data_IF_487265119813
#
_entry.id   IF_487265119813
#
_cell.length_a   1.000
_cell.length_b   1.000
_cell.length_c   1.000
_cell.angle_alpha   90.00
_cell.angle_beta   90.00
_cell.angle_gamma   90.00
#
_symmetry.space_group_name_H-M   'P 1'
#
loop_
_entity.id
_entity.type
_entity.pdbx_description
1 polymer ?
#
# COMPACT_ATOMS: atom_id res chain seq x y z
N UNK A 1 30.10 -42.06 17.27
CA UNK A 1 31.50 -41.24 17.95
C UNK A 1 31.52 -39.68 17.61
N UNK A 2 31.71 -39.15 17.72
CA UNK A 2 31.16 -38.90 20.04
C UNK A 2 30.24 -37.80 19.84
N UNK A 3 29.58 -37.88 21.18
CA UNK A 3 28.64 -36.93 21.85
C UNK A 3 29.91 -35.84 22.19
N UNK A 4 28.94 -34.25 22.65
CA UNK A 4 29.36 -33.71 23.68
C UNK A 4 28.00 -32.69 23.97
N UNK A 5 27.26 -33.45 25.09
CA UNK A 5 26.36 -32.73 25.50
C UNK A 5 27.07 -31.40 26.90
N UNK A 6 26.65 -29.93 26.96
CA UNK A 6 26.50 -28.79 27.66
C UNK A 6 25.19 -28.73 28.49
N UNK A 7 24.83 -29.11 29.48
CA UNK A 7 23.76 -28.34 30.10
C UNK A 7 24.37 -27.43 31.00
N UNK A 8 23.52 -26.10 30.99
CA UNK A 8 23.80 -25.49 32.15
C UNK A 8 22.03 -24.17 32.33
N UNK A 9 21.41 -24.98 33.57
CA UNK A 9 21.00 -24.07 34.54
C UNK A 9 19.69 -22.73 34.76
N UNK A 10 18.95 -23.09 34.72
CA UNK A 10 17.81 -22.27 35.31
C UNK A 10 17.78 -21.21 36.68
N UNK A 11 17.45 -20.11 36.29
CA UNK A 11 17.25 -19.37 37.71
C UNK A 11 16.14 -18.35 37.18
N UNK A 12 14.92 -18.49 38.09
CA UNK A 12 14.74 -16.91 38.10
C UNK A 12 14.43 -16.88 39.77
N UNK A 13 14.49 -15.26 39.61
CA UNK A 13 14.10 -15.17 40.50
C UNK A 13 12.79 -13.52 40.70
N UNK A 14 12.01 -12.99 41.42
CA UNK A 14 10.62 -13.42 42.09
C UNK A 14 9.68 -12.40 41.90
N UNK A 15 8.18 -12.89 42.02
CA UNK A 15 7.19 -12.10 42.13
C UNK A 15 7.39 -11.21 43.25
N UNK A 16 6.50 -9.88 43.48
CA UNK A 16 6.57 -9.03 44.61
C UNK A 16 4.96 -8.32 44.07
N UNK A 17 3.88 -8.80 45.08
CA UNK A 17 2.76 -8.36 44.79
C UNK A 17 2.63 -6.95 45.58
N UNK A 18 2.32 -5.91 45.69
CA UNK A 18 1.44 -4.94 46.85
C UNK A 18 0.81 -3.96 45.61
N UNK A 19 -0.62 -3.63 45.85
CA UNK A 19 -1.60 -4.15 47.13
C UNK A 19 -2.74 -2.53 46.83
N UNK A 20 -3.71 -2.63 46.79
CA UNK A 20 -5.15 -2.16 46.33
C UNK A 20 -4.84 -0.39 47.47
N UNK A 21 -5.16 0.17 46.91
CA UNK A 21 -5.60 1.53 47.72
C UNK A 21 -7.31 2.05 46.89
N UNK A 22 -8.31 1.89 46.99
CA UNK A 22 -9.37 2.36 47.11
C UNK A 22 -9.24 3.90 47.29
N UNK A 23 -9.82 4.40 46.53
CA UNK A 23 -10.41 5.88 47.30
C UNK A 23 -11.42 6.49 46.03
N UNK A 24 -12.88 6.02 46.62
CA UNK A 24 -13.96 6.96 46.35
C UNK A 24 -14.16 8.41 46.71
N UNK A 25 -14.16 9.18 45.68
CA UNK A 25 -14.62 10.39 46.35
C UNK A 25 -15.54 11.40 45.54
N UNK A 26 -17.15 10.89 45.88
CA UNK A 26 -18.22 11.55 45.67
C UNK A 26 -18.11 13.31 45.81
N UNK A 27 -18.46 13.88 44.79
CA UNK A 27 -18.71 15.49 45.32
C UNK A 27 -19.74 15.83 44.26
N UNK A 28 -21.14 16.04 44.27
CA UNK A 28 -22.00 16.73 43.74
C UNK A 28 -21.85 18.37 44.29
N UNK A 29 -22.21 19.33 43.20
CA UNK A 29 -22.86 20.72 43.50
C UNK A 29 -22.69 21.44 42.33
N UNK A 30 -23.57 21.05 41.57
CA UNK A 30 -24.90 22.30 41.49
C UNK A 30 -24.32 23.53 40.87
N UNK A 31 -25.56 23.79 39.60
CA UNK A 31 -25.96 25.09 38.98
C UNK A 31 -25.21 25.95 39.39
N UNK A 32 -24.86 26.82 37.66
CA UNK A 32 -24.90 28.31 37.91
C UNK A 32 -25.66 28.71 36.17
N UNK A 33 -26.44 28.68 36.13
CA UNK A 33 -27.01 29.28 34.36
C UNK A 33 -26.81 30.28 34.41
N UNK A 34 -25.70 30.70 33.73
CA UNK A 34 -25.75 32.28 33.28
C UNK A 34 -26.21 32.69 31.59
N UNK A 35 -27.19 32.72 31.36
CA UNK A 35 -27.14 33.69 30.16
C UNK A 35 -26.80 34.66 29.91
N UNK A 36 -26.21 34.74 29.01
CA UNK A 36 -24.90 36.00 28.58
C UNK A 36 -25.30 35.81 27.01
N UNK A 37 -26.12 37.01 26.68
CA UNK A 37 -26.39 37.44 25.12
C UNK A 37 -25.38 37.40 23.97
N UNK A 38 -26.09 37.35 22.68
CA UNK A 38 -26.03 36.92 21.89
C UNK A 38 -24.89 38.44 21.29
N UNK A 39 -23.24 38.31 21.00
CA UNK A 39 -22.88 39.05 20.76
C UNK A 39 -22.07 38.74 19.66
N UNK A 40 -22.42 38.80 18.17
CA UNK A 40 -21.93 39.07 16.89
C UNK A 40 -20.68 39.21 16.52
N UNK A 41 -20.11 38.17 16.84
CA UNK A 41 -18.62 37.90 16.61
C UNK A 41 -17.99 37.82 15.19
N UNK A 42 -17.38 39.27 14.47
CA UNK A 42 -17.29 38.97 13.13
C UNK A 42 -16.62 37.76 13.19
N UNK A 43 -16.46 37.20 11.80
CA UNK A 43 -16.12 36.23 11.06
C UNK A 43 -14.95 36.51 10.71
N UNK A 44 -13.91 36.22 11.45
CA UNK A 44 -12.40 36.40 11.44
C UNK A 44 -12.28 35.42 10.05
N UNK A 45 -11.83 35.89 8.94
CA UNK A 45 -11.15 35.20 7.60
C UNK A 45 -10.31 34.47 8.08
N UNK A 46 -10.15 32.94 8.77
CA UNK A 46 -9.14 31.89 8.89
C UNK A 46 -8.80 31.53 7.55
N UNK A 47 -7.72 32.14 7.17
CA UNK A 47 -6.94 32.24 5.60
C UNK A 47 -6.95 30.94 5.57
N UNK A 48 -7.25 30.23 4.17
CA UNK A 48 -7.65 29.05 3.86
C UNK A 48 -6.12 28.54 3.46
N UNK A 49 -5.48 29.25 4.05
CA UNK A 49 -3.52 28.36 3.97
C UNK A 49 -3.36 27.17 5.89
N UNK A 50 -4.27 28.09 6.35
CA UNK A 50 -3.95 26.52 7.49
C UNK A 50 -4.93 26.02 7.93
N UNK A 51 -5.45 25.02 7.13
CA UNK A 51 -6.33 23.46 6.58
C UNK A 51 -5.42 22.87 5.28
N UNK A 52 -4.33 23.16 5.29
CA UNK A 52 -3.17 22.00 4.25
C UNK A 52 -3.16 20.99 5.01
N UNK A 53 -3.90 20.32 5.32
CA UNK A 53 -3.93 18.74 6.43
C UNK A 53 -2.77 18.41 5.47
N UNK A 54 -1.67 17.48 5.98
CA UNK A 54 -0.33 16.66 5.81
C UNK A 54 -0.41 16.33 4.47
N UNK A 55 0.16 16.50 3.38
CA UNK A 55 0.49 15.83 2.25
C UNK A 55 0.60 14.11 2.34
N UNK A 56 -0.28 13.77 2.78
CA UNK A 56 -0.77 12.37 2.76
C UNK A 56 0.15 11.42 2.08
N UNK A 57 0.84 11.62 0.78
CA UNK A 57 1.69 10.98 0.01
C UNK A 57 3.22 11.58 0.43
N UNK A 58 3.32 12.52 1.04
CA UNK A 58 4.82 12.41 1.40
C UNK A 58 5.10 12.71 2.86
N UNK A 59 3.92 12.10 3.79
CA UNK A 59 4.33 12.17 5.07
C UNK A 59 4.27 10.52 5.45
N UNK A 60 5.30 10.13 6.39
CA UNK A 60 5.73 8.61 6.03
C UNK A 60 4.77 8.48 7.65
N UNK A 61 4.46 6.94 7.75
CA UNK A 61 3.65 6.33 8.93
C UNK A 61 4.90 6.56 10.35
N UNK A 62 4.24 6.14 11.78
CA UNK A 62 4.81 5.96 12.54
C UNK A 62 6.08 5.05 12.25
N UNK A 63 7.31 5.27 12.98
CA UNK A 63 8.22 3.94 12.93
C UNK A 63 7.55 2.46 13.27
N UNK A 64 7.72 1.64 13.22
CA UNK A 64 7.75 0.40 13.39
C UNK A 64 8.64 -0.69 13.56
N UNK A 65 8.27 -2.00 14.13
CA UNK A 65 9.46 -3.12 14.04
C UNK A 65 9.03 -3.75 12.57
N UNK A 66 7.70 -4.13 12.63
CA UNK A 66 6.86 -5.22 11.89
C UNK A 66 7.47 -4.44 10.41
N UNK A 67 7.88 -5.13 9.55
CA UNK A 67 8.39 -5.08 7.91
C UNK A 67 7.14 -6.09 6.93
N UNK A 68 6.87 -5.97 6.21
CA UNK A 68 6.86 -6.75 5.04
C UNK A 68 8.12 -6.94 3.93
N UNK A 69 8.28 -7.81 3.03
CA UNK A 69 9.58 -8.22 1.93
C UNK A 69 8.27 -8.39 0.40
N UNK A 70 8.14 -7.31 -0.39
CA UNK A 70 7.09 -7.58 -1.35
C UNK A 70 8.11 -7.46 -2.41
N UNK A 71 7.65 -8.03 -3.72
CA UNK A 71 8.25 -7.99 -5.27
C UNK A 71 7.01 -6.64 -5.57
N UNK A 72 7.91 -6.30 -6.41
CA UNK A 72 6.98 -5.23 -7.85
C UNK A 72 7.45 -5.42 -8.71
N UNK A 73 6.85 -6.28 -9.66
CA UNK A 73 6.94 -7.11 -10.80
C UNK A 73 5.97 -5.98 -12.12
N UNK A 74 6.60 -5.52 -12.52
CA UNK A 74 5.78 -4.83 -13.70
C UNK A 74 5.50 -5.39 -14.83
N UNK A 75 3.79 -5.91 -15.24
CA UNK A 75 3.46 -6.50 -16.04
C UNK A 75 3.81 -6.37 -17.31
N UNK A 76 4.17 -7.34 -18.30
CA UNK A 76 4.56 -7.68 -19.54
C UNK A 76 5.90 -7.58 -20.04
N UNK A 77 6.51 -6.55 -19.03
CA UNK A 77 7.72 -6.32 -18.73
C UNK A 77 8.93 -7.75 -17.88
N UNK A 78 9.63 -8.12 -19.14
CA UNK A 78 10.34 -9.12 -18.39
C UNK A 78 11.58 -8.64 -17.54
N UNK A 79 11.59 -9.34 -16.31
CA UNK A 79 13.02 -8.67 -15.65
C UNK A 79 13.09 -7.15 -14.38
N UNK A 80 11.89 -6.43 -15.38
CA UNK A 80 11.60 -5.24 -14.75
C UNK A 80 10.79 -5.16 -13.18
N UNK A 81 11.80 -5.47 -12.13
CA UNK A 81 11.20 -5.48 -10.78
C UNK A 81 11.88 -4.72 -9.46
N UNK A 82 11.15 -4.89 -8.84
CA UNK A 82 11.76 -4.38 -7.21
C UNK A 82 11.21 -4.90 -6.51
N UNK A 83 12.37 -5.53 -5.24
CA UNK A 83 12.17 -5.81 -4.10
C UNK A 83 12.41 -5.60 -2.83
N UNK A 84 11.37 -5.03 -2.74
CA UNK A 84 11.75 -3.75 -1.21
C UNK A 84 10.88 -4.41 -0.23
N UNK A 85 11.52 -3.88 1.02
CA UNK A 85 11.17 -4.29 2.36
C UNK A 85 10.52 -2.65 2.92
N UNK A 86 9.15 -3.09 3.25
CA UNK A 86 8.60 -1.60 3.72
C UNK A 86 7.78 -2.23 5.07
N UNK A 87 7.36 -1.00 6.01
CA UNK A 87 7.20 -1.23 7.05
C UNK A 87 5.06 -1.76 6.59
N UNK A 88 4.53 -2.41 7.48
CA UNK A 88 3.13 -3.09 7.67
C UNK A 88 2.58 -1.89 7.64
N UNK A 89 2.52 -0.70 8.33
CA UNK A 89 1.79 0.62 8.69
C UNK A 89 1.78 1.93 7.45
N UNK A 90 2.33 1.28 6.14
CA UNK A 90 2.49 2.02 5.51
C UNK A 90 0.40 1.61 4.50
N UNK A 91 0.62 2.73 4.12
CA UNK A 91 -0.77 2.89 3.32
C UNK A 91 -0.62 3.08 1.68
N UNK A 92 -1.90 2.84 1.18
CA UNK A 92 -1.78 3.01 -0.43
C UNK A 92 -1.12 4.38 -0.63
N UNK A 93 -1.73 4.84 -0.01
CA UNK A 93 -0.53 6.63 -0.03
C UNK A 93 0.42 6.78 -0.11
N UNK A 94 1.47 5.99 0.80
CA UNK A 94 2.73 5.81 1.33
C UNK A 94 3.40 4.93 0.22
N UNK A 95 2.75 3.77 -0.53
CA UNK A 95 3.05 2.55 -1.44
C UNK A 95 3.28 3.28 -2.72
N UNK A 96 1.98 4.31 -3.00
CA UNK A 96 2.11 4.60 -4.37
C UNK A 96 3.08 5.60 -5.05
N UNK A 97 3.70 6.64 -3.24
CA UNK A 97 4.66 7.26 -3.66
C UNK A 97 6.43 6.66 -3.58
N UNK A 98 6.05 5.52 -2.98
CA UNK A 98 7.36 4.54 -3.13
C UNK A 98 7.33 3.58 -5.01
N UNK A 99 5.87 3.44 -5.57
CA UNK A 99 5.98 2.89 -6.58
C UNK A 99 6.48 4.43 -7.43
N UNK A 100 5.87 5.38 -7.43
CA UNK A 100 6.34 6.56 -8.06
C UNK A 100 8.01 6.85 -8.34
N UNK A 101 8.36 6.38 -7.03
CA UNK A 101 9.96 6.71 -6.43
C UNK A 101 10.56 5.67 -7.66
N UNK A 102 10.42 4.44 -7.22
CA UNK A 102 11.29 3.11 -7.95
C UNK A 102 10.81 2.86 -9.42
N UNK A 103 10.07 3.37 -9.72
CA UNK A 103 9.70 3.39 -11.40
C UNK A 103 10.30 4.59 -12.21
N UNK A 104 10.66 5.25 -11.30
CA UNK A 104 10.86 6.79 -12.03
C UNK A 104 9.72 7.16 -12.73
N UNK A 105 8.74 7.56 -12.06
CA UNK A 105 7.40 8.14 -12.18
C UNK A 105 7.14 9.18 -12.31
N UNK A 106 6.55 10.55 -12.55
CA UNK A 106 6.22 11.50 -12.97
C UNK A 106 5.20 11.88 -11.60
N UNK A 107 4.25 10.94 -11.25
CA UNK A 107 2.96 10.91 -10.74
C UNK A 107 1.50 12.26 -11.46
N UNK A 108 1.78 11.78 -12.77
CA UNK A 108 1.32 13.22 -13.99
C UNK A 108 -0.50 12.32 -13.91
N UNK A 109 -0.53 10.88 -13.97
CA UNK A 109 -1.76 10.40 -14.14
C UNK A 109 -2.19 9.45 -13.02
N UNK A 110 -3.42 9.36 -12.93
CA UNK A 110 -4.58 8.64 -12.05
C UNK A 110 -3.78 7.23 -12.05
N UNK A 111 -4.19 6.43 -10.60
CA UNK A 111 -4.11 5.53 -10.19
C UNK A 111 -4.79 4.71 -9.76
N UNK A 112 -4.82 3.11 -9.17
CA UNK A 112 -5.73 2.80 -8.62
C UNK A 112 -5.06 1.37 -8.21
N UNK A 113 -5.11 0.78 -7.40
CA UNK A 113 -5.03 -0.72 -6.21
C UNK A 113 -6.12 -1.61 -6.69
N UNK A 114 -6.20 -2.81 -6.63
CA UNK A 114 -6.96 -3.95 -6.72
C UNK A 114 -6.05 -4.91 -5.59
N UNK A 115 -6.84 -5.18 -4.69
CA UNK A 115 -6.16 -6.11 -3.53
C UNK A 115 -6.80 -7.52 -3.72
N UNK A 116 -6.33 -8.76 -3.60
CA UNK A 116 -6.96 -10.45 -4.50
C UNK A 116 -6.34 -11.00 -3.29
N UNK A 117 -7.51 -12.13 -3.02
CA UNK A 117 -6.83 -12.67 -2.00
C UNK A 117 -6.51 -14.27 -3.26
N UNK A 118 -6.75 -15.71 -2.62
CA UNK A 118 -6.54 -16.83 -3.59
C UNK A 118 -5.34 -16.48 -5.24
N UNK A 119 -4.48 -15.75 -4.96
CA UNK A 119 -3.30 -15.28 -6.01
C UNK A 119 -2.41 -16.15 -6.36
N UNK A 120 -2.72 -16.82 -7.84
CA UNK A 120 -1.98 -17.63 -8.30
C UNK A 120 -0.91 -17.39 -9.72
N UNK A 121 0.33 -17.23 -8.81
CA UNK A 121 1.66 -16.84 -9.88
C UNK A 121 1.69 -17.63 -11.38
N UNK A 122 2.05 -17.33 -12.15
CA UNK A 122 3.31 -17.33 -13.59
C UNK A 122 3.70 -18.96 -12.74
N UNK A 123 4.15 -20.40 -12.93
CA UNK A 123 5.28 -21.51 -12.81
C UNK A 123 6.03 -20.81 -14.12
N UNK A 124 7.30 -20.72 -13.93
CA UNK A 124 8.62 -20.64 -15.33
C UNK A 124 9.13 -19.10 -15.03
N UNK A 125 9.37 -19.04 -16.75
CA UNK A 125 10.49 -17.83 -16.67
C UNK A 125 9.65 -17.24 -18.20
N UNK A 126 8.49 -17.50 -18.44
CA UNK A 126 7.36 -17.12 -19.03
C UNK A 126 7.44 -15.58 -19.01
N UNK A 127 6.83 -15.21 -17.76
CA UNK A 127 5.98 -14.63 -16.55
C UNK A 127 6.55 -14.14 -15.30
N UNK A 128 7.44 -14.60 -15.23
CA UNK A 128 8.20 -14.98 -13.32
C UNK A 128 7.89 -13.32 -12.91
N UNK A 129 7.01 -14.17 -11.85
CA UNK A 129 6.46 -12.73 -10.80
C UNK A 129 5.46 -12.35 -11.36
N UNK A 130 4.50 -12.16 -12.62
CA UNK A 130 3.31 -11.92 -12.29
C UNK A 130 1.81 -12.71 -11.75
N UNK A 131 1.15 -11.87 -11.75
CA UNK A 131 -0.13 -13.07 -11.02
C UNK A 131 -0.59 -13.58 -12.72
N UNK A 132 -1.14 -14.81 -12.70
CA UNK A 132 -2.06 -15.61 -13.56
C UNK A 132 -3.50 -15.76 -13.13
N UNK A 133 -3.86 -15.94 -12.11
CA UNK A 133 -5.01 -15.65 -11.63
C UNK A 133 -5.29 -14.84 -10.59
N UNK A 134 -6.16 -14.82 -9.76
CA UNK A 134 -6.33 -14.05 -8.57
C UNK A 134 -7.99 -13.84 -8.43
N UNK A 135 -8.56 -13.11 -6.85
CA UNK A 135 -9.86 -13.48 -6.68
C UNK A 135 -10.56 -14.31 -7.03
N UNK A 136 -11.97 -14.11 -5.85
CA UNK A 136 -12.97 -15.23 -5.53
C UNK A 136 -14.19 -15.10 -6.07
N UNK A 137 -14.92 -16.30 -6.44
CA UNK A 137 -16.32 -15.65 -6.40
C UNK A 137 -17.03 -15.51 -5.39
N UNK A 138 -17.81 -13.81 -5.52
CA UNK A 138 -17.96 -13.63 -4.27
C UNK A 138 -19.58 -14.92 -4.30
N UNK A 139 -20.20 -15.10 -2.63
CA UNK A 139 -20.70 -16.51 -2.78
C UNK A 139 -22.20 -15.77 -3.12
N UNK A 140 -22.95 -16.32 -3.53
CA UNK A 140 -23.94 -16.09 -4.17
C UNK A 140 -25.01 -15.15 -2.96
N UNK A 141 -25.82 -14.27 -3.86
CA UNK A 141 -26.75 -13.60 -3.16
C UNK A 141 -28.23 -14.38 -2.67
N UNK A 142 -28.21 -13.61 -1.26
CA UNK A 142 -29.39 -14.40 -0.67
C UNK A 142 -30.75 -14.03 -1.72
N UNK A 143 -30.94 -14.11 -2.99
CA UNK A 143 -31.96 -13.85 -4.00
C UNK A 143 -32.95 -15.29 -3.49
N UNK A 144 -34.21 -14.94 -3.50
CA UNK A 144 -35.69 -16.08 -3.92
C UNK A 144 -35.76 -16.26 -5.04
N UNK A 145 -35.47 -15.05 -6.02
CA UNK A 145 -35.65 -14.91 -7.30
C UNK A 145 -34.89 -16.03 -8.35
N UNK A 146 -35.23 -16.86 -8.87
CA UNK A 146 -34.66 -17.64 -9.32
C UNK A 146 -34.07 -17.37 -10.79
N UNK A 147 -34.63 -15.99 -11.65
CA UNK A 147 -33.94 -15.25 -12.60
C UNK A 147 -32.14 -14.48 -12.33
N UNK A 148 -32.41 -14.53 -10.85
CA UNK A 148 -31.30 -13.78 -10.68
C UNK A 148 -30.42 -15.05 -9.67
N UNK A 149 -30.71 -15.83 -9.43
CA UNK A 149 -29.76 -17.18 -9.36
C UNK A 149 -29.17 -17.27 -10.47
N UNK A 150 -30.22 -17.58 -11.48
CA UNK A 150 -29.65 -18.09 -13.41
C UNK A 150 -28.73 -17.09 -13.34
N UNK A 151 -29.08 -16.22 -13.16
CA UNK A 151 -27.85 -14.75 -13.71
C UNK A 151 -26.70 -14.59 -12.60
N UNK A 152 -26.48 -14.66 -11.56
CA UNK A 152 -25.35 -15.29 -10.90
C UNK A 152 -24.91 -16.29 -11.06
N UNK A 153 -25.62 -17.53 -11.30
CA UNK A 153 -24.59 -18.70 -11.85
C UNK A 153 -23.95 -18.20 -13.17
N UNK A 154 -24.74 -17.87 -14.02
CA UNK A 154 -23.80 -18.08 -15.44
C UNK A 154 -22.83 -16.49 -16.05
N UNK A 155 -23.47 -14.78 -15.13
CA UNK A 155 -22.98 -14.21 -15.53
C UNK A 155 -22.58 -13.70 -14.20
N UNK A 156 -22.89 -14.28 -13.47
CA UNK A 156 -21.83 -13.45 -11.76
C UNK A 156 -20.78 -13.02 -12.02
N UNK A 157 -20.04 -11.77 -11.37
CA UNK A 157 -18.49 -11.78 -11.23
C UNK A 157 -17.88 -12.36 -11.33
N UNK A 158 -16.83 -13.15 -12.19
CA UNK A 158 -15.67 -13.82 -11.72
C UNK A 158 -14.53 -12.97 -10.57
N UNK A 159 -13.77 -13.78 -10.04
CA UNK A 159 -12.43 -13.05 -9.55
C UNK A 159 -12.32 -11.57 -9.21
N UNK A 160 -13.00 -11.49 -8.20
CA UNK A 160 -13.52 -10.15 -7.52
C UNK A 160 -11.94 -9.73 -6.74
N UNK A 161 -11.64 -8.73 -6.51
CA UNK A 161 -10.86 -8.33 -5.76
C UNK A 161 -11.51 -8.35 -4.00
N UNK A 162 -11.07 -8.25 -3.30
CA UNK A 162 -11.07 -8.09 -1.87
C UNK A 162 -11.64 -6.52 -1.67
N UNK A 163 -10.61 -5.59 -1.88
CA UNK A 163 -10.52 -4.23 -1.63
C UNK A 163 -10.16 -3.50 -3.12
N UNK A 164 -11.08 -2.75 -3.31
CA UNK A 164 -10.38 -1.28 -4.64
C UNK A 164 -10.24 -0.02 -3.94
N UNK A 165 -9.09 -0.01 -3.86
CA UNK A 165 -8.53 1.41 -3.20
C UNK A 165 -8.12 2.66 -4.53
N UNK A 166 -8.40 3.68 -4.15
CA UNK A 166 -9.08 4.68 -5.20
C UNK A 166 -8.22 6.16 -4.38
N UNK A 167 -8.02 6.68 -4.85
CA UNK A 167 -7.62 8.38 -4.52
C UNK A 167 -8.40 9.03 -3.99
N UNK A 168 -8.86 9.18 -3.21
CA UNK A 168 -9.97 10.12 -1.96
C UNK A 168 -10.40 11.20 -3.73
N UNK A 169 -11.38 10.78 -4.26
CA UNK A 169 -12.78 11.48 -4.60
C UNK A 169 -13.33 12.67 -3.99
N UNK A 170 -13.22 13.74 -4.33
CA UNK A 170 -14.10 14.57 -4.02
C UNK A 170 -15.29 14.55 -4.52
N UNK A 171 -16.47 13.86 -3.14
CA UNK A 171 -17.50 13.38 -3.48
C UNK A 171 -18.54 14.59 -4.60
N UNK A 172 -18.35 13.90 -5.65
CA UNK A 172 -19.33 14.78 -6.74
C UNK A 172 -20.49 13.80 -6.14
N UNK A 173 -21.99 14.15 -5.68
CA UNK A 173 -22.98 13.79 -5.68
C UNK A 173 -23.49 13.74 -7.32
N UNK A 174 -23.31 12.47 -7.61
CA UNK A 174 -24.16 11.81 -8.50
C UNK A 174 -25.50 12.30 -8.53
N UNK A 175 -26.73 12.66 -9.26
CA UNK A 175 -27.71 12.67 -9.13
C UNK A 175 -28.71 11.43 -9.63
N UNK A 176 -27.82 10.51 -9.80
CA UNK A 176 -28.26 9.27 -10.77
C UNK A 176 -27.71 7.79 -10.11
N UNK A 177 -28.17 7.72 -8.64
CA UNK A 177 -27.48 6.88 -7.96
C UNK A 177 -27.97 5.56 -7.91
N UNK A 178 -28.34 5.44 -9.61
CA UNK A 178 -28.87 4.13 -9.69
C UNK A 178 -27.86 2.55 -10.44
N UNK A 179 -26.58 2.88 -10.65
CA UNK A 179 -25.80 2.38 -11.08
C UNK A 179 -24.68 1.87 -10.20
N UNK A 180 -24.21 2.76 -9.31
CA UNK A 180 -23.05 2.48 -8.10
C UNK A 180 -23.53 1.58 -6.78
N UNK A 181 -24.73 1.33 -6.46
CA UNK A 181 -25.35 0.88 -5.63
C UNK A 181 -24.96 -1.14 -5.96
N UNK A 182 -24.45 -1.30 -6.92
CA UNK A 182 -23.80 -2.81 -7.62
C UNK A 182 -22.86 -3.31 -7.20
N UNK A 183 -21.57 -2.15 -7.30
CA UNK A 183 -20.41 -3.40 -7.44
C UNK A 183 -20.38 -3.38 -5.50
N UNK A 184 -19.99 -4.84 -5.78
CA UNK A 184 -20.23 -5.82 -4.51
C UNK A 184 -18.65 -5.12 -3.77
N UNK A 185 -17.20 -4.70 -4.71
CA UNK A 185 -16.57 -4.60 -3.88
C UNK A 185 -16.17 -3.78 -2.95
N UNK A 186 -15.81 -3.42 -1.85
CA UNK A 186 -15.53 -2.72 -0.66
C UNK A 186 -14.40 -1.61 -1.59
N UNK A 187 -14.70 -0.16 -1.51
CA UNK A 187 -14.34 0.60 -2.18
C UNK A 187 -13.39 1.50 -0.78
N UNK A 188 -11.57 1.74 -0.62
CA UNK A 188 -11.28 2.15 0.54
C UNK A 188 -10.51 3.20 -0.18
N UNK A 189 -10.14 4.01 0.69
CA UNK A 189 -9.00 5.39 0.33
C UNK A 189 -7.90 5.29 0.80
N UNK A 190 -6.96 5.69 -0.27
CA UNK A 190 -5.13 4.95 -0.53
C UNK A 190 -4.69 5.47 0.99
N UNK A 191 -5.49 6.37 1.36
CA UNK A 191 -4.79 6.94 3.26
C UNK A 191 -5.40 5.95 4.23
N UNK A 192 -6.26 5.46 3.86
CA UNK A 192 -6.73 4.56 5.06
C UNK A 192 -6.26 3.40 5.23
N UNK A 193 -6.11 2.46 4.11
CA UNK A 193 -5.78 1.50 4.12
C UNK A 193 -4.52 0.78 4.22
N UNK A 194 -3.86 0.20 4.83
CA UNK A 194 -2.47 -0.34 5.09
C UNK A 194 -2.36 -1.75 4.78
N UNK A 195 -1.17 -1.97 4.68
CA UNK A 195 -0.82 -2.83 4.28
C UNK A 195 -0.41 -4.11 5.11
N UNK A 196 -0.73 -3.73 6.48
CA UNK A 196 -0.88 -4.59 7.85
C UNK A 196 -2.70 -5.24 7.99
N UNK A 197 -3.43 -4.37 7.36
CA UNK A 197 -4.76 -5.23 7.16
C UNK A 197 -4.93 -6.14 5.64
N UNK A 198 -3.84 -5.79 4.79
CA UNK A 198 -3.77 -6.79 3.87
C UNK A 198 -3.22 -7.99 4.29
N UNK A 199 -1.85 -7.63 4.24
CA UNK A 199 -1.28 -9.30 5.05
C UNK A 199 -0.77 -8.93 6.38
N UNK A 200 -1.23 -9.91 7.43
CA UNK A 200 -0.67 -9.70 9.00
C UNK A 200 -0.08 -10.81 9.14
N UNK A 201 0.25 -10.57 10.41
CA UNK A 201 1.67 -11.91 10.85
C UNK A 201 0.86 -12.92 11.25
N UNK A 202 -0.64 -12.72 12.29
CA UNK A 202 -1.43 -13.29 12.16
C UNK A 202 -2.14 -13.63 10.78
N UNK A 203 -2.04 -15.14 9.99
CA UNK A 203 -2.54 -15.19 8.82
C UNK A 203 -4.06 -15.51 8.40
N UNK A 204 -4.70 -15.72 10.41
CA UNK A 204 -6.30 -15.79 10.17
C UNK A 204 -6.73 -14.44 10.23
N UNK A 205 -6.12 -13.18 10.11
CA UNK A 205 -6.33 -11.78 10.63
C UNK A 205 -6.14 -11.41 9.39
N UNK A 206 -5.27 -11.74 8.04
CA UNK A 206 -5.18 -11.18 6.88
C UNK A 206 -6.39 -10.39 5.90
N UNK A 207 -6.19 -10.24 4.54
CA UNK A 207 -7.32 -9.63 4.13
C UNK A 207 -8.66 -10.59 3.47
N UNK A 208 -7.83 -11.88 3.58
CA UNK A 208 -8.56 -13.39 3.54
C UNK A 208 -9.79 -13.58 4.83
N UNK A 209 -9.19 -12.70 5.87
CA UNK A 209 -10.01 -13.98 6.78
C UNK A 209 -9.66 -14.68 7.24
N UNK A 210 -8.42 -15.57 7.19
CA UNK A 210 -7.75 -16.64 6.81
C UNK A 210 -8.13 -17.71 6.38
N UNK A 211 -8.79 -17.17 5.23
CA UNK A 211 -9.16 -18.16 3.80
C UNK A 211 -8.06 -19.19 3.36
N UNK A 212 -6.90 -18.01 3.28
CA UNK A 212 -5.35 -18.35 2.11
C UNK A 212 -4.68 -17.54 2.90
N UNK A 213 -3.25 -18.50 2.34
CA UNK A 213 -2.08 -17.74 3.42
C UNK A 213 -1.44 -16.78 2.45
N UNK A 214 -0.85 -15.88 3.45
CA UNK A 214 0.10 -14.55 2.65
C UNK A 214 0.42 -14.33 1.64
N UNK A 215 1.14 -15.69 1.27
CA UNK A 215 1.67 -15.83 -0.16
C UNK A 215 0.78 -15.67 -1.40
N UNK A 216 -0.05 -15.80 -0.95
CA UNK A 216 -1.41 -16.36 -1.86
C UNK A 216 -2.62 -14.92 -1.91
N UNK A 217 -2.00 -13.66 -1.15
CA UNK A 217 -2.56 -12.58 -1.76
C UNK A 217 -1.64 -11.36 -2.34
N UNK A 218 -2.18 -11.19 -2.77
CA UNK A 218 -1.55 -9.86 -4.28
C UNK A 218 -2.24 -8.81 -4.14
N UNK A 219 -1.55 -7.38 -4.77
CA UNK A 219 -2.29 -6.16 -5.31
C UNK A 219 -1.78 -6.43 -6.63
N UNK A 220 -2.75 -5.95 -7.85
CA UNK A 220 -2.79 -5.26 -9.00
C UNK A 220 -2.77 -3.98 -8.62
N UNK A 221 -1.75 -3.24 -9.07
CA UNK A 221 -1.64 -1.28 -8.89
C UNK A 221 -1.68 -1.04 -10.82
N UNK A 222 -2.69 -0.19 -10.92
CA UNK A 222 -2.60 0.58 -12.21
C UNK A 222 -2.10 2.07 -11.91
N UNK A 223 -1.03 2.22 -12.88
CA UNK A 223 -0.53 3.76 -13.19
C UNK A 223 -0.95 4.34 -14.90
N UNK A 224 -1.57 5.32 -14.55
CA UNK A 224 -2.10 6.03 -16.08
C UNK A 224 -3.16 4.88 -16.92
N UNK A 225 -4.32 5.13 -16.21
CA UNK A 225 -5.57 4.45 -16.97
C UNK A 225 -5.60 4.88 -18.43
N UNK A 226 -5.10 5.58 -18.85
CA UNK A 226 -5.08 5.50 -20.41
C UNK A 226 -3.96 4.56 -21.11
N UNK A 227 -2.69 4.21 -20.57
CA UNK A 227 -1.60 3.57 -21.05
C UNK A 227 -1.26 2.04 -20.17
N UNK A 228 -2.34 1.59 -19.38
CA UNK A 228 -2.33 0.40 -18.10
C UNK A 228 -1.06 0.47 -17.87
N UNK A 229 -0.02 1.12 -17.15
CA UNK A 229 0.92 0.56 -16.72
C UNK A 229 0.34 -0.23 -15.00
N UNK A 230 0.67 -1.93 -15.27
CA UNK A 230 0.28 -2.90 -13.85
C UNK A 230 1.43 -3.00 -13.50
N UNK A 231 1.40 -3.30 -12.05
CA UNK A 231 1.98 -3.73 -10.74
C UNK A 231 1.95 -4.32 -10.22
N UNK A 232 2.07 -5.58 -10.92
CA UNK A 232 1.83 -7.19 -9.76
C UNK A 232 2.85 -6.60 -8.33
N UNK A 233 2.29 -6.42 -7.11
CA UNK A 233 2.83 -6.63 -5.74
C UNK A 233 2.71 -8.11 -5.31
N UNK A 234 3.19 -8.59 -4.73
CA UNK A 234 3.25 -10.11 -3.99
C UNK A 234 4.20 -9.97 -2.96
N UNK A 235 4.10 -11.24 -1.88
CA UNK A 235 5.14 -11.45 -1.38
C UNK A 235 6.59 -12.40 -2.04
N UNK A 236 7.50 -11.29 -1.22
CA UNK A 236 8.99 -12.24 -1.95
C UNK A 236 9.66 -12.77 -1.03
N UNK A 237 9.76 -14.05 -1.09
CA UNK A 237 10.69 -15.02 -0.06
C UNK A 237 9.56 -15.95 1.00
N UNK A 238 10.37 -17.02 1.62
CA UNK A 238 8.93 -17.74 2.57
C UNK A 238 9.07 -16.90 3.94
N UNK A 239 10.08 -16.11 4.41
CA UNK A 239 10.04 -14.83 5.69
C UNK A 239 9.56 -13.51 5.13
N UNK A 240 8.37 -13.51 5.28
CA UNK A 240 8.01 -12.20 4.31
C UNK A 240 7.81 -11.36 5.28
N UNK A 241 7.06 -11.42 6.55
CA UNK A 241 7.03 -10.35 7.66
C UNK A 241 8.34 -10.76 8.76
N UNK A 242 8.91 -9.38 8.73
CA UNK A 242 9.98 -9.32 9.55
C UNK A 242 10.08 -8.40 10.66
N UNK A 243 10.35 -8.85 11.97
CA UNK A 243 10.61 -7.68 12.92
C UNK A 243 12.15 -7.01 13.12
N UNK A 244 12.13 -5.98 12.83
CA UNK A 244 13.64 -4.99 12.28
C UNK A 244 13.83 -5.26 13.84
N UNK A 245 15.38 -5.23 14.19
CA UNK A 245 15.69 -4.74 15.92
C UNK A 245 15.17 -3.16 16.39
N UNK A 246 15.34 -2.31 15.27
CA UNK A 246 14.91 -0.98 15.25
C UNK A 246 14.22 -0.13 14.78
N UNK A 247 12.86 0.29 15.24
CA UNK A 247 11.46 0.75 14.35
C UNK A 247 11.96 1.81 13.26
N UNK A 248 11.39 1.30 12.56
CA UNK A 248 11.86 2.42 10.92
C UNK A 248 9.88 2.39 10.39
N UNK A 249 10.24 4.16 9.27
CA UNK A 249 9.13 3.93 8.92
C UNK A 249 9.81 4.23 7.58
N UNK A 250 10.67 4.30 6.92
CA UNK A 250 11.46 4.43 5.55
C UNK A 250 11.48 2.58 4.44
N UNK A 251 10.99 2.42 3.75
CA UNK A 251 11.34 1.49 2.55
C UNK A 251 12.98 1.48 2.45
N UNK A 252 13.48 -0.34 2.61
CA UNK A 252 14.82 -0.76 2.19
C UNK A 252 14.41 -1.70 0.83
N UNK A 253 14.95 -0.81 -0.60
CA UNK A 253 15.51 -1.38 -1.37
C UNK A 253 16.24 -2.23 -1.45
N UNK A 254 15.84 -3.96 -1.62
CA UNK A 254 17.24 -4.96 -1.84
C UNK A 254 17.00 -5.63 -3.27
N UNK A 255 16.58 -5.30 -4.10
CA UNK A 255 16.96 -5.91 -5.73
C UNK A 255 16.44 -4.73 -6.34
N UNK A 256 16.93 -4.11 -7.53
CA UNK A 256 16.02 -3.48 -8.67
C UNK A 256 16.85 -4.35 -9.62
N UNK A 257 15.99 -4.56 -10.69
CA UNK A 257 16.13 -4.67 -12.25
C UNK A 257 15.43 -4.15 -13.03
N UNK A 258 16.18 -3.77 -14.25
CA UNK A 258 15.41 -3.03 -15.35
C UNK A 258 14.64 -1.89 -14.80
N UNK A 259 14.18 -0.67 -15.68
CA UNK A 259 13.54 0.22 -15.64
C UNK A 259 12.26 0.20 -16.39
N UNK A 260 11.45 0.73 -16.59
CA UNK A 260 9.96 1.20 -17.08
C UNK A 260 10.34 1.76 -18.11
N UNK A 261 9.64 1.92 -19.20
CA UNK A 261 9.32 2.85 -20.47
C UNK A 261 9.28 4.22 -20.06
N UNK A 262 10.24 5.16 -20.67
CA UNK A 262 9.74 6.56 -20.69
C UNK A 262 8.60 6.68 -20.79
N UNK A 263 7.57 7.58 -19.86
CA UNK A 263 6.84 8.38 -19.70
C UNK A 263 5.95 9.16 -20.44
N UNK A 264 5.39 9.38 -20.79
CA UNK A 264 4.88 10.10 -22.58
C UNK A 264 5.49 10.75 -23.02
N UNK A 265 6.32 9.49 -23.63
CA UNK A 265 7.56 9.36 -24.84
C UNK A 265 7.36 9.72 -25.97
N UNK A 266 7.65 10.91 -26.71
CA UNK A 266 7.78 10.70 -27.78
C UNK A 266 8.10 9.56 -29.07
N UNK A 267 8.14 9.67 -30.43
CA UNK A 267 8.49 8.83 -30.85
C UNK A 267 9.75 8.66 -31.23
N UNK A 268 10.62 9.99 -31.49
CA UNK A 268 11.88 9.70 -30.69
C UNK A 268 12.57 9.25 -29.89
N UNK A 269 12.34 9.61 -28.51
CA UNK A 269 12.26 8.78 -27.56
C UNK A 269 12.29 6.90 -27.30
N UNK A 270 11.13 6.98 -28.06
CA UNK A 270 11.20 5.51 -28.41
C UNK A 270 11.99 4.49 -29.28
N UNK A 271 12.53 5.24 -30.13
CA UNK A 271 13.06 4.57 -31.13
C UNK A 271 14.59 4.24 -30.53
N UNK A 272 15.13 5.77 -29.77
CA UNK A 272 16.68 5.01 -28.60
C UNK A 272 16.55 4.34 -27.44
N UNK A 273 15.38 4.51 -26.93
CA UNK A 273 15.51 3.72 -25.87
C UNK A 273 15.35 2.57 -26.03
N UNK A 274 16.34 2.06 -24.97
CA UNK A 274 16.90 0.37 -24.55
C UNK A 274 15.72 -0.29 -24.33
N UNK A 275 15.48 -1.77 -24.52
CA UNK A 275 15.13 -2.73 -23.91
C UNK A 275 14.46 -2.41 -22.07
N UNK A 276 13.65 -2.50 -21.70
CA UNK A 276 13.59 -2.05 -20.24
C UNK A 276 14.06 -3.27 -19.33
N UNK A 277 14.34 -4.58 -19.88
CA UNK A 277 15.05 -5.40 -19.15
C UNK A 277 16.10 -5.10 -19.10
N UNK A 278 17.00 -4.52 -20.00
CA UNK A 278 18.15 -4.03 -19.76
C UNK A 278 18.58 -3.04 -19.17
N UNK A 279 17.70 -1.54 -19.18
CA UNK A 279 17.76 -0.16 -18.20
C UNK A 279 18.82 -0.70 -16.95
N UNK A 280 19.54 0.06 -16.65
CA UNK A 280 20.55 0.07 -15.14
C UNK A 280 19.51 0.78 -14.54
N UNK A 281 20.23 0.12 -13.12
CA UNK A 281 19.18 1.21 -11.82
C UNK A 281 20.54 1.61 -11.07
N UNK A 282 20.76 3.07 -10.74
CA UNK A 282 21.63 3.42 -10.20
C UNK A 282 21.96 2.77 -8.69
N UNK A 283 22.96 3.06 -7.99
CA UNK A 283 22.99 2.42 -6.61
C UNK A 283 22.70 3.36 -5.63
N UNK A 284 22.07 4.67 -5.57
CA UNK A 284 21.68 5.79 -5.23
C UNK A 284 19.93 5.20 -4.78
N UNK A 285 19.68 4.52 -5.77
CA UNK A 285 18.12 4.34 -5.49
C UNK A 285 18.38 3.21 -4.19
N UNK A 286 19.62 2.50 -3.63
CA UNK A 286 19.34 0.94 -2.41
C UNK A 286 19.79 2.63 -1.18
N UNK A 287 20.08 3.69 -1.13
CA UNK A 287 20.21 4.61 -0.06
C UNK A 287 18.64 4.81 0.29
N UNK A 288 18.74 4.99 1.68
CA UNK A 288 17.20 5.35 1.92
C UNK A 288 17.21 6.71 2.35
N UNK A 289 18.73 7.82 2.34
CA UNK A 289 18.59 8.87 2.33
C UNK A 289 18.17 9.04 0.63
N UNK A 290 18.24 9.25 -0.53
CA UNK A 290 17.55 9.36 -1.42
C UNK A 290 16.28 9.35 -1.26
N UNK A 291 15.62 8.19 -0.79
CA UNK A 291 14.40 8.28 -0.69
C UNK A 291 13.83 9.59 0.17
N UNK A 292 14.48 9.56 0.61
CA UNK A 292 13.83 11.18 1.80
C UNK A 292 14.24 12.67 1.02
N UNK A 293 14.97 12.50 0.52
CA UNK A 293 15.29 13.51 -0.54
C UNK A 293 14.06 13.75 -1.64
N UNK A 294 13.58 12.49 -2.19
CA UNK A 294 12.73 12.47 -3.01
C UNK A 294 11.48 12.97 -2.57
N UNK A 295 10.87 12.12 -0.95
CA UNK A 295 9.65 13.13 -0.50
C UNK A 295 9.65 14.20 -0.18
N UNK A 296 11.16 14.84 0.15
CA UNK A 296 11.17 16.47 0.42
C UNK A 296 10.79 17.45 -0.85
N UNK A 297 10.67 16.28 -2.12
CA UNK A 297 11.12 17.32 -3.33
C UNK A 297 12.45 18.00 -3.63
N UNK A 298 13.44 17.46 -3.52
CA UNK A 298 14.27 17.87 -4.03
C UNK A 298 15.22 17.72 -4.89
N UNK A 299 15.13 16.17 -5.11
CA UNK A 299 15.21 15.57 -6.60
C UNK A 299 14.27 15.02 -6.76
N UNK A 300 13.60 14.35 -8.13
CA UNK A 300 13.03 13.54 -8.86
C UNK A 300 13.68 12.08 -9.61
N UNK A 301 12.93 11.07 -9.89
CA UNK A 301 13.54 9.92 -10.30
C UNK A 301 12.72 9.82 -11.71
N UNK A 302 13.54 9.41 -12.79
CA UNK A 302 12.76 9.79 -13.96
C UNK A 302 13.50 8.38 -14.84
N UNK A 303 12.76 7.58 -15.26
CA UNK A 303 12.59 7.03 -16.35
C UNK A 303 13.54 7.27 -17.85
N UNK A 304 14.92 6.85 -17.55
CA UNK A 304 15.69 7.43 -19.13
C UNK A 304 16.10 6.49 -20.01
N UNK A 305 16.32 6.59 -21.34
CA UNK A 305 16.74 5.89 -22.24
C UNK A 305 17.53 4.78 -22.00
N UNK A 306 18.69 4.50 -20.87
CA UNK A 306 19.41 3.90 -20.92
C UNK A 306 19.20 3.03 -19.20
N UNK A 307 18.66 3.82 -18.48
CA UNK A 307 18.40 3.50 -16.78
C UNK A 307 17.74 4.53 -16.23
N UNK A 308 17.37 4.30 -15.01
CA UNK A 308 16.38 5.04 -14.19
C UNK A 308 17.57 6.26 -13.55
N UNK A 309 16.80 7.49 -12.99
CA UNK A 309 17.81 8.41 -13.45
C UNK A 309 17.50 8.97 -12.10
N UNK A 310 18.29 10.34 -11.67
CA UNK A 310 17.61 10.72 -10.31
C UNK A 310 18.48 12.40 -10.56
N UNK A 311 17.27 13.40 -10.70
CA UNK A 311 17.42 13.86 -11.09
C UNK A 311 17.24 15.46 -9.91
N UNK A 312 18.36 16.35 -9.64
CA UNK A 312 18.46 17.40 -8.89
C UNK A 312 16.79 18.07 -9.37
N UNK A 313 16.04 19.00 -8.44
CA UNK A 313 15.00 19.75 -8.90
C UNK A 313 16.00 21.14 -9.01
N UNK A 314 16.07 21.69 -10.02
CA UNK A 314 16.13 23.01 -9.74
C UNK A 314 15.07 23.61 -9.23
N UNK A 315 15.76 24.61 -8.43
CA UNK A 315 15.08 25.82 -7.58
C UNK A 315 14.70 26.51 -8.62
N UNK A 316 12.83 27.47 -8.41
CA UNK A 316 12.77 28.16 -9.62
C UNK A 316 13.49 29.20 -9.83
#
# INVERSE_FOLDING_TARGET
MAMALANATNRNPPTTAQRDVTANITGNEESVVTFVSSLKRPRASLSEEEEKGSDQYKTLPEPTNLHIQLRFQLARFKNVYRIVRVPLNYTFANLHTLIQFVFGWNNSHLHQAQVYSHVQMYSGNYRKGEIKKCGRRPPMPTSENEDDIMYWEHFGPRDLPVYKVVKRRREKKTKYGFWDEFDPVEVKEDAELTLGEVWNDDETKNVSGGECKNAEIGIKYEYDLGSSWDIHITIDGDRHIIEAERPSNTPVIRKAKGAPPIEDASEQEIIFENDAAYKTVPKEFYDVETFLRYLRGEIRTTAGEEALEIKERRRP
#
